data_IF_869292145853
#
_entry.id   IF_869292145853
#
_cell.length_a   1.000
_cell.length_b   1.000
_cell.length_c   1.000
_cell.angle_alpha   90.00
_cell.angle_beta   90.00
_cell.angle_gamma   90.00
#
_symmetry.space_group_name_H-M   'P 1'
#
loop_
_entity.id
_entity.type
_entity.pdbx_description
1 polymer ?
#
# COMPACT_ATOMS: atom_id res chain seq x y z
N UNK A 1 24.03 -12.74 10.15
CA UNK A 1 22.94 -13.06 9.81
C UNK A 1 22.54 -11.72 8.50
N UNK A 2 21.12 -12.48 8.29
CA UNK A 2 20.87 -11.94 6.95
C UNK A 2 19.68 -10.46 7.29
N UNK A 3 20.41 -9.49 6.50
CA UNK A 3 19.82 -8.37 6.30
C UNK A 3 18.32 -8.36 5.98
N UNK A 4 17.34 -7.59 6.38
CA UNK A 4 15.97 -7.36 5.78
C UNK A 4 16.04 -6.75 4.24
N UNK A 5 17.05 -6.08 4.11
CA UNK A 5 17.40 -5.96 2.76
C UNK A 5 17.22 -6.97 1.42
N UNK A 6 17.81 -8.26 2.26
CA UNK A 6 18.49 -9.07 1.41
C UNK A 6 16.98 -9.77 1.03
N UNK A 7 16.01 -9.69 1.57
CA UNK A 7 15.02 -10.46 1.52
C UNK A 7 14.08 -10.28 0.45
N UNK A 8 13.24 -11.20 -0.45
CA UNK A 8 12.48 -11.08 -1.10
C UNK A 8 10.74 -10.86 -0.65
N UNK A 9 10.14 -9.96 -1.30
CA UNK A 9 8.71 -9.52 -1.03
C UNK A 9 8.42 -10.99 0.11
N UNK A 10 7.65 -11.82 -0.72
CA UNK A 10 7.42 -12.92 -0.54
C UNK A 10 7.76 -13.06 0.92
N UNK A 11 9.19 -13.02 1.17
CA UNK A 11 9.44 -14.00 2.11
C UNK A 11 9.19 -12.64 3.35
N UNK A 12 8.41 -11.60 3.52
CA UNK A 12 8.37 -11.08 4.48
C UNK A 12 7.06 -11.90 4.97
N UNK A 13 6.27 -12.07 4.06
CA UNK A 13 4.77 -12.96 4.90
C UNK A 13 5.37 -13.92 5.60
N UNK A 14 6.84 -14.57 5.13
CA UNK A 14 6.82 -15.83 5.86
C UNK A 14 7.85 -15.62 7.43
N UNK A 15 7.93 -14.35 7.22
CA UNK A 15 8.95 -13.89 8.68
C UNK A 15 8.16 -13.99 9.88
N UNK A 16 8.06 -15.01 10.65
CA UNK A 16 7.19 -14.55 12.30
C UNK A 16 8.06 -13.20 13.02
N UNK A 17 6.90 -12.51 13.28
CA UNK A 17 7.81 -11.44 14.21
C UNK A 17 7.83 -9.99 13.77
N UNK A 18 8.03 -10.49 12.32
CA UNK A 18 8.65 -9.40 11.57
C UNK A 18 7.86 -8.04 11.49
N UNK A 19 6.43 -8.35 11.24
CA UNK A 19 5.18 -7.56 11.00
C UNK A 19 3.87 -7.06 12.01
N UNK A 20 4.99 -7.67 13.28
CA UNK A 20 4.13 -7.59 14.87
C UNK A 20 2.78 -7.52 14.36
N UNK A 21 2.38 -8.69 14.34
CA UNK A 21 1.12 -8.94 14.06
C UNK A 21 0.51 -8.05 13.29
N UNK A 22 0.91 -7.28 11.99
CA UNK A 22 0.31 -6.53 11.49
C UNK A 22 -0.32 -7.44 10.37
N UNK A 23 -0.01 -8.36 10.42
CA UNK A 23 -0.38 -9.39 9.05
C UNK A 23 0.64 -9.20 7.72
N UNK A 24 0.09 -9.27 6.99
CA UNK A 24 0.52 -9.40 5.26
C UNK A 24 0.93 -8.22 4.84
N UNK A 25 1.80 -7.93 3.47
CA UNK A 25 2.87 -6.80 3.04
C UNK A 25 1.51 -5.53 2.28
N UNK A 26 0.42 -6.41 2.24
CA UNK A 26 -0.86 -4.99 1.72
C UNK A 26 -1.49 -4.37 3.25
N UNK A 27 -1.81 -5.27 4.01
CA UNK A 27 -1.96 -4.57 5.25
C UNK A 27 -1.03 -3.35 5.52
N UNK A 28 0.42 -3.78 5.17
CA UNK A 28 0.94 -3.12 5.68
C UNK A 28 0.99 -1.45 5.19
N UNK A 29 0.99 -1.84 3.67
CA UNK A 29 0.91 -0.90 2.83
C UNK A 29 -0.55 0.40 3.43
N UNK A 30 -1.73 -0.33 3.86
CA UNK A 30 -3.13 -0.09 3.82
C UNK A 30 -2.23 0.88 5.48
N UNK A 31 -1.86 -0.02 6.39
CA UNK A 31 -1.20 1.15 7.34
C UNK A 31 -0.57 2.64 7.25
N UNK A 32 0.14 2.32 6.31
CA UNK A 32 1.20 3.24 5.74
C UNK A 32 0.74 4.63 5.42
N UNK A 33 -0.28 4.12 4.05
CA UNK A 33 -1.03 5.40 3.66
C UNK A 33 -2.04 5.81 4.95
N UNK A 34 -2.39 5.36 5.67
CA UNK A 34 -3.11 6.04 6.94
C UNK A 34 -2.44 6.50 7.63
N UNK A 35 -1.49 6.28 7.92
CA UNK A 35 -0.60 7.17 8.89
C UNK A 35 -0.07 8.35 8.42
N UNK A 36 0.30 8.31 6.57
CA UNK A 36 0.65 9.25 5.87
C UNK A 36 -1.02 10.76 5.72
N UNK A 37 -1.97 9.92 5.91
CA UNK A 37 -3.09 10.99 6.31
C UNK A 37 -2.91 11.94 7.41
N UNK A 38 -2.89 11.02 8.24
CA UNK A 38 -3.29 11.08 9.98
C UNK A 38 -2.02 12.40 10.14
N UNK A 39 -0.91 12.09 8.79
CA UNK A 39 0.58 12.87 9.76
C UNK A 39 0.34 14.34 8.61
N UNK A 40 -0.47 14.15 8.04
CA UNK A 40 -0.48 15.45 6.77
C UNK A 40 -0.22 15.25 5.80
N UNK A 41 0.51 14.12 5.43
CA UNK A 41 1.42 14.26 4.50
C UNK A 41 0.61 13.84 3.08
N UNK A 42 -0.64 13.37 2.70
CA UNK A 42 -1.10 12.81 2.19
C UNK A 42 -2.40 13.74 2.63
N UNK A 43 -3.19 14.14 1.30
CA UNK A 43 -4.57 15.31 1.76
C UNK A 43 -5.73 14.89 1.01
N UNK A 44 -6.55 14.46 1.21
CA UNK A 44 -8.15 14.25 -0.21
C UNK A 44 -7.50 15.22 -1.28
N UNK A 45 -8.01 14.14 -2.11
CA UNK A 45 -7.59 14.46 -3.89
C UNK A 45 -6.46 14.37 -4.38
N UNK A 46 -5.61 13.99 -3.19
CA UNK A 46 -3.85 13.96 -3.67
C UNK A 46 -3.54 12.35 -4.34
N UNK A 47 -2.98 12.17 -5.54
CA UNK A 47 -3.11 11.03 -6.24
C UNK A 47 -1.87 9.96 -5.18
N UNK A 48 -2.05 9.34 -5.18
CA UNK A 48 -1.30 8.10 -5.08
C UNK A 48 -0.59 7.07 -5.93
N UNK A 49 -1.56 7.13 -7.13
CA UNK A 49 -0.74 6.34 -8.42
C UNK A 49 -1.20 5.07 -8.52
N UNK A 50 -0.35 4.90 -9.41
CA UNK A 50 -1.40 3.10 -10.08
C UNK A 50 -0.89 2.11 -9.57
N UNK A 51 -1.08 0.36 -9.85
CA UNK A 51 -0.88 -0.45 -9.03
C UNK A 51 0.73 -0.44 -9.36
N UNK A 52 0.98 -0.50 -10.15
CA UNK A 52 2.77 -0.45 -10.67
C UNK A 52 3.31 0.74 -9.70
N UNK A 53 3.06 2.04 -9.60
CA UNK A 53 3.76 3.06 -8.65
C UNK A 53 3.46 2.70 -7.63
N UNK A 54 2.82 2.17 -6.67
CA UNK A 54 2.46 1.73 -5.31
C UNK A 54 3.38 0.01 -5.15
N UNK A 55 3.40 -0.78 -6.22
CA UNK A 55 4.31 -2.00 -5.93
C UNK A 55 5.75 -1.25 -5.58
N UNK A 56 5.93 -0.08 -7.07
CA UNK A 56 7.57 0.18 -6.74
C UNK A 56 8.15 1.27 -5.74
N UNK A 57 6.68 1.44 -5.31
CA UNK A 57 7.47 2.52 -4.11
C UNK A 57 7.46 1.58 -2.93
N UNK A 58 6.55 0.40 -2.28
CA UNK A 58 6.88 0.05 -1.05
C UNK A 58 7.05 -1.47 -1.46
N UNK A 59 8.15 -1.35 -2.48
CA UNK A 59 9.01 -2.62 -3.24
C UNK A 59 8.23 -4.16 -3.16
N UNK A 60 6.55 -4.03 -3.36
CA UNK A 60 5.85 -5.18 -3.44
C UNK A 60 5.47 -5.69 -4.51
N UNK A 61 4.83 -6.84 -4.72
CA UNK A 61 4.24 -7.08 -6.04
C UNK A 61 3.13 -6.28 -6.92
N UNK A 62 2.93 -6.67 -7.72
CA UNK A 62 1.97 -5.62 -8.35
C UNK A 62 0.31 -6.32 -7.52
N UNK A 63 0.64 -7.82 -7.47
CA UNK A 63 -0.69 -8.38 -6.46
C UNK A 63 -1.27 -7.53 -5.42
N UNK A 64 0.10 -7.70 -4.32
CA UNK A 64 0.25 -7.15 -3.45
C UNK A 64 -0.45 -5.57 -3.49
N UNK A 65 -0.03 -4.84 -4.37
CA UNK A 65 -0.25 -3.77 -4.29
C UNK A 65 -1.80 -3.63 -4.41
N UNK A 66 -2.39 -4.07 -5.72
CA UNK A 66 -3.90 -4.43 -5.75
C UNK A 66 -4.68 -4.82 -4.73
N UNK A 67 -4.31 -5.72 -4.35
CA UNK A 67 -4.51 -6.05 -2.67
C UNK A 67 -5.29 -4.77 -1.81
N UNK A 68 -4.01 -3.99 -1.86
CA UNK A 68 -3.59 -3.04 -0.19
C UNK A 68 -4.53 -1.60 -0.92
N UNK A 69 -4.65 -1.51 -2.90
CA UNK A 69 -5.52 -0.45 -3.08
C UNK A 69 -7.13 -0.85 -2.58
N UNK A 70 -7.31 -2.11 -3.21
CA UNK A 70 -8.74 -2.48 -2.73
C UNK A 70 -9.22 -2.56 -1.57
N UNK A 71 -8.60 -2.74 -0.71
CA UNK A 71 -8.65 -2.84 0.98
C UNK A 71 -8.90 -1.47 1.33
N UNK A 72 -8.53 -0.06 0.80
CA UNK A 72 -8.08 1.13 1.23
C UNK A 72 -9.09 1.63 0.24
N UNK A 73 -9.72 1.22 -0.55
CA UNK A 73 -11.54 1.64 -1.54
C UNK A 73 -12.48 0.84 -0.57
N UNK A 74 -12.18 0.15 -0.33
CA UNK A 74 -13.49 -0.89 0.54
C UNK A 74 -13.91 -0.16 1.67
N UNK A 75 -12.49 0.67 2.51
CA UNK A 75 -12.53 1.27 3.61
C UNK A 75 -13.14 2.87 3.41
N UNK A 76 -12.85 3.25 2.12
CA UNK A 76 -13.16 4.69 1.83
C UNK A 76 -12.12 5.58 1.51
N UNK A 77 -11.15 5.08 2.24
CA UNK A 77 -9.60 5.71 1.90
C UNK A 77 -9.33 6.49 0.51
N UNK A 78 -9.45 5.57 -0.70
CA UNK A 78 -9.18 6.39 -1.58
C UNK A 78 -10.48 5.67 -2.67
N UNK A 79 -10.49 6.37 -4.02
CA UNK A 79 -11.04 6.34 -5.34
C UNK A 79 -10.39 5.55 -6.20
N UNK A 80 -10.39 4.33 -7.24
CA UNK A 80 -9.72 3.75 -8.01
C UNK A 80 -10.34 4.66 -9.49
N UNK A 81 -9.40 4.97 -10.19
CA UNK A 81 -10.06 5.36 -11.45
C UNK A 81 -9.85 3.89 -12.44
N UNK A 82 -9.83 3.61 -13.18
CA UNK A 82 -9.54 2.94 -14.40
C UNK A 82 -9.41 3.49 -15.69
N UNK A 83 -8.82 3.18 -16.44
CA UNK A 83 -8.52 3.49 -17.64
C UNK A 83 -7.28 4.82 -18.01
N UNK A 84 -7.39 5.40 -19.13
CA UNK A 84 -5.90 6.22 -19.14
C UNK A 84 -5.88 7.59 -17.90
N UNK A 85 -5.25 7.73 -17.57
CA UNK A 85 -5.00 8.82 -16.79
C UNK A 85 -5.49 7.93 -15.35
N UNK A 86 -5.56 6.80 -15.22
CA UNK A 86 -6.59 6.41 -14.14
C UNK A 86 -5.01 5.57 -12.58
N UNK A 87 -5.91 5.60 -11.84
CA UNK A 87 -4.76 5.18 -10.61
C UNK A 87 -5.92 5.46 -9.35
N UNK A 88 -4.63 5.18 -8.15
CA UNK A 88 -5.59 5.43 -7.08
C UNK A 88 -5.86 6.73 -6.33
N UNK A 89 -6.70 7.48 -6.28
CA UNK A 89 -6.64 9.24 -5.27
C UNK A 89 -6.75 8.80 -4.14
N UNK A 90 -6.64 10.11 -3.10
CA UNK A 90 -7.49 9.96 -1.70
C UNK A 90 -8.37 10.34 -1.87
N UNK A 91 -9.23 9.61 -1.47
CA UNK A 91 -10.90 10.62 -1.79
C UNK A 91 -10.89 11.48 -0.86
N UNK A 92 -11.98 12.48 -1.28
CA UNK A 92 -12.39 13.30 -0.63
C UNK A 92 -13.55 13.62 0.35
N UNK A 93 -13.54 13.32 0.75
CA UNK A 93 -15.31 13.22 1.52
C UNK A 93 -15.00 11.74 3.09
#
# INVERSE_FOLDING_TARGET
>A
MTSLDQLDPDDWDSLPGILNGTGTLSEQIVARVRDALFAGKLRPGDMLGTEKDIAARFSASRIVARDALKRLEAAGVVEIKVGKGGGARIAQG
#
